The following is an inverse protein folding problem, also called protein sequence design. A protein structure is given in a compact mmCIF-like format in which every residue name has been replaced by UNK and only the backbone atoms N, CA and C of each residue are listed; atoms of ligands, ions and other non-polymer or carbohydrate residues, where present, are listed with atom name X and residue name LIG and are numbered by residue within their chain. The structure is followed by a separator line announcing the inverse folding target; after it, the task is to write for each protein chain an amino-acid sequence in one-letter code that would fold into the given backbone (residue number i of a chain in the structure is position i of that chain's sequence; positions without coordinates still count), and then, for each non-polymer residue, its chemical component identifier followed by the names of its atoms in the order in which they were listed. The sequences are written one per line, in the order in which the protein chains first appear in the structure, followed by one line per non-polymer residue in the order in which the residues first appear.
data_IF_193595740245
#
_entry.id   IF_193595740245
#
_cell.length_a   1.000
_cell.length_b   1.000
_cell.length_c   1.000
_cell.angle_alpha   90.00
_cell.angle_beta   90.00
_cell.angle_gamma   90.00
#
_symmetry.space_group_name_H-M   'P 1'
#
loop_
_entity.id
_entity.type
_entity.pdbx_description
1 polymer ?
#
# COMPACT_ATOMS: atom_id res chain seq x y z
N UNK A 1 7.53 49.85 -26.64
CA UNK A 1 6.53 49.17 -26.38
C UNK A 1 7.26 47.72 -26.24
N UNK A 2 8.72 47.97 -26.18
CA UNK A 2 9.69 46.61 -26.74
C UNK A 2 10.25 46.17 -25.20
N UNK A 3 9.90 47.17 -23.99
CA UNK A 3 10.74 46.94 -22.44
C UNK A 3 9.67 45.53 -22.16
N UNK A 4 8.09 46.00 -21.92
CA UNK A 4 7.47 44.77 -21.35
C UNK A 4 7.44 43.23 -21.80
N UNK A 5 8.18 43.04 -23.53
CA UNK A 5 7.86 42.09 -23.80
C UNK A 5 9.22 41.11 -23.91
N UNK A 6 9.51 41.90 -23.79
CA UNK A 6 11.47 41.47 -22.67
C UNK A 6 11.21 41.03 -21.35
N UNK A 7 11.02 41.72 -20.63
CA UNK A 7 10.41 40.81 -19.15
C UNK A 7 9.50 39.90 -19.21
N UNK A 8 8.23 40.15 -20.24
CA UNK A 8 7.42 38.94 -20.02
C UNK A 8 8.18 37.60 -20.29
N UNK A 9 9.06 37.84 -21.57
CA UNK A 9 10.18 36.71 -22.16
C UNK A 9 11.04 36.15 -20.96
N UNK A 10 11.60 36.70 -19.64
CA UNK A 10 12.25 37.12 -18.68
C UNK A 10 12.32 35.72 -17.75
N UNK A 11 10.37 36.57 -17.31
CA UNK A 11 9.95 36.15 -16.19
C UNK A 11 9.34 34.44 -16.73
N UNK A 12 9.22 34.50 -17.62
CA UNK A 12 8.57 33.01 -18.80
C UNK A 12 9.88 31.91 -18.26
N UNK A 13 10.76 32.34 -18.61
CA UNK A 13 11.73 31.38 -18.51
C UNK A 13 12.73 30.94 -17.25
N UNK A 14 12.14 31.89 -16.28
CA UNK A 14 12.63 32.03 -14.73
C UNK A 14 11.70 30.89 -14.24
N UNK A 15 10.28 30.85 -14.59
CA UNK A 15 9.10 30.04 -14.39
C UNK A 15 9.47 28.79 -14.26
N UNK A 16 9.97 28.53 -15.36
CA UNK A 16 10.11 27.33 -15.69
C UNK A 16 11.23 26.22 -15.16
N UNK A 17 12.26 26.90 -14.52
CA UNK A 17 12.83 26.11 -13.94
C UNK A 17 13.18 25.89 -12.48
N UNK A 18 11.85 26.49 -11.75
CA UNK A 18 11.47 26.01 -10.20
C UNK A 18 10.44 24.60 -10.26
N UNK A 19 10.47 23.92 -11.35
CA UNK A 19 8.90 22.89 -11.36
C UNK A 19 10.12 22.05 -11.13
N UNK A 20 11.38 22.02 -11.79
CA UNK A 20 12.24 20.97 -11.59
C UNK A 20 13.13 20.49 -10.27
N UNK A 21 12.45 19.67 -9.42
CA UNK A 21 13.63 18.68 -8.25
C UNK A 21 12.29 18.78 -7.27
N UNK A 22 11.71 17.83 -7.45
CA UNK A 22 11.00 16.99 -6.19
C UNK A 22 10.71 15.39 -6.59
N UNK A 23 11.87 14.88 -7.30
CA UNK A 23 12.14 13.56 -7.25
C UNK A 23 12.39 12.65 -6.38
N UNK A 24 12.04 11.89 -5.51
CA UNK A 24 11.56 11.30 -4.18
C UNK A 24 13.10 10.60 -4.96
N UNK A 25 14.56 11.00 -3.86
CA UNK A 25 15.63 10.02 -3.96
C UNK A 25 15.37 8.75 -3.29
N UNK A 26 14.61 8.24 -4.00
CA UNK A 26 14.79 6.51 -2.96
C UNK A 26 16.40 5.90 -3.58
N UNK A 27 17.56 5.78 -2.63
CA UNK A 27 18.00 5.10 -2.73
C UNK A 27 18.18 3.29 -2.75
N UNK A 28 17.44 2.73 -2.05
CA UNK A 28 17.61 1.98 -1.13
C UNK A 28 15.97 1.42 -1.11
N UNK A 29 15.05 0.05 -1.16
CA UNK A 29 14.11 -0.40 -0.87
C UNK A 29 14.08 -1.29 0.32
N UNK A 30 13.34 -0.74 1.25
CA UNK A 30 13.27 -1.47 2.53
C UNK A 30 11.53 -1.05 2.84
N UNK A 31 11.17 -1.70 4.15
CA UNK A 31 9.52 -2.12 4.37
C UNK A 31 9.28 -1.28 4.49
N UNK A 32 10.00 0.02 5.36
CA UNK A 32 9.86 1.50 5.65
C UNK A 32 9.47 2.37 4.59
N UNK A 33 9.85 2.16 3.68
CA UNK A 33 9.83 2.74 2.17
C UNK A 33 8.84 2.08 1.31
N UNK A 34 9.29 0.84 1.20
CA UNK A 34 8.45 0.26 -0.31
C UNK A 34 7.29 -0.87 0.33
N UNK A 35 7.06 -0.90 1.91
CA UNK A 35 6.80 -1.93 2.18
C UNK A 35 5.87 -3.27 1.20
N UNK A 36 4.57 -2.55 0.63
CA UNK A 36 3.67 -3.47 -0.15
C UNK A 36 4.43 -4.27 -1.41
N UNK A 37 5.45 -2.80 -2.11
CA UNK A 37 5.83 -4.24 -3.36
C UNK A 37 7.07 -5.15 -2.86
N UNK A 38 7.63 -4.97 -1.67
CA UNK A 38 8.60 -5.34 -1.43
C UNK A 38 8.28 -6.92 -0.64
N UNK A 39 7.19 -7.02 0.26
CA UNK A 39 6.60 -8.23 0.69
C UNK A 39 6.01 -8.91 -0.29
N UNK A 40 5.28 -8.13 -1.26
CA UNK A 40 3.91 -9.15 -2.33
C UNK A 40 5.12 -9.43 -3.34
N UNK A 41 6.64 -8.73 -4.12
CA UNK A 41 7.78 -9.37 -4.59
C UNK A 41 8.03 -10.91 -4.14
N UNK A 42 8.44 -10.71 -2.78
CA UNK A 42 9.18 -11.67 -1.91
C UNK A 42 8.35 -12.88 -1.80
N UNK A 43 7.16 -12.74 -1.67
CA UNK A 43 6.13 -13.70 -1.47
C UNK A 43 6.05 -14.14 -3.05
N UNK A 44 5.92 -13.78 -3.82
CA UNK A 44 5.85 -13.73 -5.39
C UNK A 44 7.19 -14.58 -6.34
N UNK A 45 8.21 -13.85 -5.76
CA UNK A 45 9.55 -14.47 -6.18
C UNK A 45 9.60 -16.09 -5.69
N UNK A 46 9.10 -16.17 -4.29
CA UNK A 46 9.13 -17.36 -3.46
C UNK A 46 8.23 -18.64 -3.50
N UNK A 47 7.26 -18.04 -4.38
CA UNK A 47 6.42 -19.04 -4.72
C UNK A 47 6.33 -19.95 -6.47
N UNK A 48 7.47 -18.97 -7.08
CA UNK A 48 7.82 -19.51 -8.34
C UNK A 48 8.76 -20.86 -8.37
N UNK A 49 8.56 -21.90 -9.46
CA UNK A 49 8.70 -22.53 -9.56
C UNK A 49 10.22 -22.49 -10.23
N UNK A 50 10.93 -23.30 -10.42
CA UNK A 50 12.46 -22.93 -10.92
C UNK A 50 12.57 -22.97 -12.49
N UNK A 51 11.22 -23.75 -13.10
CA UNK A 51 11.37 -23.74 -14.53
C UNK A 51 10.19 -22.46 -15.02
N UNK A 52 9.60 -21.60 -14.18
CA UNK A 52 8.82 -20.48 -14.29
C UNK A 52 10.27 -19.22 -14.19
N UNK A 53 11.16 -18.96 -13.55
CA UNK A 53 12.18 -18.44 -13.41
C UNK A 53 12.89 -18.41 -14.09
N UNK A 54 13.18 -18.85 -15.37
CA UNK A 54 13.97 -18.23 -16.33
C UNK A 54 13.70 -17.60 -17.51
N UNK A 55 11.84 -17.77 -17.36
CA UNK A 55 11.57 -17.03 -18.52
C UNK A 55 10.28 -16.10 -18.54
N UNK A 56 10.34 -15.13 -18.78
CA UNK A 56 9.97 -13.38 -18.50
C UNK A 56 8.60 -13.75 -18.60
N UNK A 57 7.82 -14.41 -19.93
CA UNK A 57 6.62 -14.31 -20.24
C UNK A 57 5.89 -14.95 -19.67
N UNK A 58 6.28 -16.19 -18.83
CA UNK A 58 5.43 -17.20 -17.69
C UNK A 58 5.99 -16.34 -16.38
N UNK A 59 6.69 -15.89 -16.41
CA UNK A 59 6.86 -15.02 -14.84
C UNK A 59 5.95 -13.98 -15.07
N UNK A 60 5.38 -13.65 -16.20
CA UNK A 60 4.05 -12.37 -16.08
C UNK A 60 2.88 -13.18 -16.00
N UNK A 61 2.90 -13.99 -16.72
CA UNK A 61 1.53 -15.24 -16.75
C UNK A 61 1.47 -15.44 -14.87
N UNK A 62 2.24 -16.35 -14.70
CA UNK A 62 2.15 -15.88 -12.84
C UNK A 62 1.46 -15.10 -12.12
N UNK A 63 2.13 -13.36 -12.50
CA UNK A 63 2.35 -12.78 -11.68
C UNK A 63 1.03 -12.17 -11.77
N UNK A 64 0.12 -12.41 -13.33
CA UNK A 64 -1.45 -12.26 -13.00
C UNK A 64 -2.54 -13.13 -12.61
N UNK A 65 -1.99 -14.46 -12.65
CA UNK A 65 -2.49 -15.48 -11.57
C UNK A 65 -2.60 -14.74 -10.11
N UNK A 66 -1.23 -14.59 -9.61
CA UNK A 66 -1.52 -14.38 -8.43
C UNK A 66 -1.85 -12.54 -7.89
N UNK A 67 -2.11 -11.55 -8.92
CA UNK A 67 -2.78 -10.46 -9.16
C UNK A 67 -4.44 -10.63 -8.92
N UNK A 68 -5.09 -11.70 -9.67
CA UNK A 68 -6.56 -12.34 -9.25
C UNK A 68 -7.11 -12.67 -8.18
N UNK A 69 -6.37 -13.09 -6.98
CA UNK A 69 -6.73 -13.12 -5.59
C UNK A 69 -6.04 -11.64 -4.45
N UNK A 70 -5.36 -10.67 -4.98
CA UNK A 70 -5.01 -9.43 -4.56
C UNK A 70 -5.77 -9.02 -4.37
N UNK A 71 -5.86 -8.34 -2.84
CA UNK A 71 -7.13 -7.07 -2.44
C UNK A 71 -6.24 -5.99 -1.73
N UNK A 72 -7.06 -5.38 -1.85
CA UNK A 72 -6.58 -3.91 -1.06
C UNK A 72 -5.65 -3.27 -1.52
N UNK A 73 -4.38 -3.20 -0.92
CA UNK A 73 -3.07 -2.61 -1.50
C UNK A 73 -2.28 -3.40 -2.03
N UNK A 74 -2.66 -4.77 -2.06
CA UNK A 74 -1.42 -5.45 -3.21
C UNK A 74 -2.60 -5.24 -4.54
N UNK A 75 -3.99 -5.22 -4.59
CA UNK A 75 -4.98 -4.92 -5.67
C UNK A 75 -4.51 -3.63 -6.80
N UNK A 76 -3.92 -2.61 -5.70
CA UNK A 76 -3.48 -1.36 -6.43
C UNK A 76 -2.43 -1.67 -6.95
N UNK A 77 -1.43 -2.26 -6.01
CA UNK A 77 0.39 -2.65 -6.94
C UNK A 77 -0.19 -3.45 -7.72
N UNK A 78 -0.73 -4.56 -7.89
CA UNK A 78 -1.04 -5.16 -9.49
C UNK A 78 -1.59 -4.37 -10.29
N UNK A 79 -2.56 -3.35 -10.25
CA UNK A 79 -3.26 -2.11 -11.45
C UNK A 79 -2.05 -1.53 -11.89
N UNK A 80 -0.87 -1.18 -10.64
CA UNK A 80 0.04 -0.31 -11.28
C UNK A 80 1.39 -0.80 -11.64
N UNK A 81 1.99 -2.33 -11.53
CA UNK A 81 2.39 -3.13 -12.46
C UNK A 81 2.10 -3.53 -13.71
N UNK A 82 0.92 -3.59 -14.43
CA UNK A 82 0.32 -4.24 -15.69
C UNK A 82 -0.26 -5.35 -14.64
N UNK A 83 -0.67 -6.14 -13.94
CA UNK A 83 -0.82 -7.22 -13.63
C UNK A 83 -2.39 -7.50 -13.51
N UNK A 84 -3.53 -6.36 -13.92
CA UNK A 84 -4.62 -6.71 -14.24
C UNK A 84 -4.98 -6.48 -15.79
N UNK A 85 -6.66 -7.13 -15.87
CA UNK A 85 -6.84 -6.88 -17.69
C UNK A 85 -6.85 -5.52 -18.10
N UNK A 86 -7.30 -4.62 -17.10
CA UNK A 86 -7.35 -2.83 -17.12
C UNK A 86 -6.22 -2.26 -17.14
N UNK A 87 -4.81 -3.20 -16.46
CA UNK A 87 -3.48 -2.04 -16.21
C UNK A 87 -2.84 -2.61 -17.55
N UNK A 88 -2.03 -0.52 -17.60
CA UNK A 88 -1.16 -0.83 -18.69
C UNK A 88 -0.10 -1.72 -18.35
N UNK A 89 0.20 -2.09 -19.27
CA UNK A 89 1.32 -3.52 -19.27
C UNK A 89 2.86 -2.95 -19.32
N UNK A 90 3.29 -1.52 -19.31
CA UNK A 90 4.47 -1.03 -19.44
C UNK A 90 5.59 -1.58 -18.82
N UNK A 91 4.99 -1.45 -17.17
CA UNK A 91 5.96 -1.85 -16.30
C UNK A 91 6.28 -3.57 -15.87
N UNK A 92 5.40 -3.88 -16.48
CA UNK A 92 5.49 -5.87 -16.60
C UNK A 92 6.78 -6.36 -16.54
N UNK A 93 7.27 -5.90 -17.98
CA UNK A 93 8.32 -6.40 -18.45
C UNK A 93 10.01 -6.17 -17.58
N UNK A 94 9.29 -4.53 -17.00
CA UNK A 94 10.65 -4.20 -15.63
C UNK A 94 10.91 -5.03 -14.38
N UNK A 95 9.21 -5.50 -14.41
CA UNK A 95 9.74 -7.22 -13.09
C UNK A 95 9.55 -8.35 -13.83
N UNK A 96 9.35 -8.62 -14.93
CA UNK A 96 9.53 -10.29 -15.05
C UNK A 96 10.99 -10.38 -15.22
N UNK A 97 11.86 -9.29 -16.07
CA UNK A 97 12.95 -9.79 -16.41
C UNK A 97 14.31 -9.91 -15.49
N UNK A 98 13.92 -8.45 -14.66
CA UNK A 98 15.13 -8.88 -13.68
C UNK A 98 14.67 -10.18 -12.74
N UNK A 99 13.64 -10.46 -12.54
CA UNK A 99 13.09 -11.83 -11.51
C UNK A 99 13.95 -13.23 -12.60
N UNK A 100 13.77 -12.65 -13.75
CA UNK A 100 13.86 -14.04 -14.71
C UNK A 100 15.79 -14.27 -14.48
N UNK A 101 16.75 -13.34 -13.92
CA UNK A 101 17.94 -13.30 -13.78
C UNK A 101 18.14 -13.58 -12.48
N UNK A 102 17.49 -13.60 -11.86
CA UNK A 102 17.21 -14.04 -9.91
C UNK A 102 17.39 -12.70 -9.16
N UNK A 103 16.99 -11.65 -9.73
CA UNK A 103 17.30 -10.21 -8.81
C UNK A 103 16.69 -10.24 -7.77
N UNK A 104 16.87 -9.91 -6.77
CA UNK A 104 16.08 -9.64 -5.34
C UNK A 104 15.19 -8.91 -5.68
N UNK A 105 13.93 -9.43 -4.85
CA UNK A 105 12.99 -8.05 -4.48
C UNK A 105 12.92 -6.85 -4.14
N UNK A 106 14.08 -6.50 -3.26
CA UNK A 106 14.12 -5.35 -3.01
C UNK A 106 14.70 -3.99 -4.43
N UNK A 107 15.18 -5.17 -5.04
CA UNK A 107 16.14 -4.46 -6.75
C UNK A 107 14.85 -4.16 -7.41
N UNK A 108 14.44 -5.53 -7.66
CA UNK A 108 13.47 -5.58 -8.07
C UNK A 108 12.10 -3.95 -8.39
N UNK A 109 11.96 -4.19 -6.65
CA UNK A 109 10.60 -2.75 -6.38
C UNK A 109 11.86 -1.63 -6.63
N UNK A 110 12.80 -1.38 -6.67
CA UNK A 110 13.76 -0.31 -6.88
C UNK A 110 13.94 -0.01 -8.45
N UNK A 111 13.31 -0.57 -9.38
CA UNK A 111 13.64 -0.73 -10.69
C UNK A 111 12.37 0.20 -11.11
N UNK A 112 10.74 -1.16 -10.83
CA UNK A 112 9.58 -0.14 -10.66
C UNK A 112 9.80 0.48 -10.26
N UNK A 113 9.97 1.36 -9.19
CA UNK A 113 9.95 2.85 -8.48
C UNK A 113 10.34 3.47 -9.75
N UNK A 114 11.40 3.59 -9.85
CA UNK A 114 12.30 4.58 -11.16
C UNK A 114 11.06 4.80 -12.47
N UNK A 115 10.18 3.98 -12.85
CA UNK A 115 9.04 4.05 -13.44
C UNK A 115 7.85 4.40 -12.92
N UNK A 116 7.32 4.59 -11.95
CA UNK A 116 6.40 4.64 -11.15
C UNK A 116 6.52 4.86 -9.90
N UNK A 117 6.62 6.00 -8.95
CA UNK A 117 7.46 6.25 -7.97
C UNK A 117 6.00 5.92 -7.01
N UNK A 118 5.01 5.86 -7.49
CA UNK A 118 3.58 5.76 -6.53
C UNK A 118 3.59 4.10 -5.95
N UNK A 119 4.17 3.54 -6.57
CA UNK A 119 4.32 1.75 -6.21
C UNK A 119 5.13 1.62 -4.70
N UNK A 120 5.90 2.68 -4.08
CA UNK A 120 6.63 2.55 -2.97
C UNK A 120 5.65 4.16 -1.78
N UNK A 121 4.99 4.44 -2.41
CA UNK A 121 3.73 5.17 -1.52
C UNK A 121 2.96 4.44 -0.70
N UNK A 122 2.65 2.71 -1.47
CA UNK A 122 1.54 2.04 -0.90
C UNK A 122 1.62 1.23 0.24
N UNK A 123 0.80 1.38 0.95
CA UNK A 123 1.47 0.63 2.60
C UNK A 123 0.43 -0.25 2.81
N UNK A 124 0.41 -1.01 3.40
CA UNK A 124 -0.54 -2.19 4.08
C UNK A 124 -1.60 -1.46 4.93
N UNK A 125 -2.81 -1.56 4.93
CA UNK A 125 -3.67 -1.01 5.94
C UNK A 125 -3.01 -1.51 7.58
N UNK A 126 -2.45 -1.29 8.41
CA UNK A 126 -2.68 -1.22 9.66
C UNK A 126 -3.95 -1.75 10.02
N UNK A 127 -4.03 -3.20 10.35
CA UNK A 127 -4.34 -3.83 11.33
C UNK A 127 -4.42 -3.29 12.61
N UNK A 128 -5.86 -2.79 13.04
CA UNK A 128 -5.83 -2.24 14.47
C UNK A 128 -5.83 -3.64 15.25
N UNK A 129 -4.62 -3.61 16.60
CA UNK A 129 -4.72 -4.53 17.14
C UNK A 129 -5.78 -4.20 18.27
N UNK A 130 -6.84 -4.76 18.32
CA UNK A 130 -7.63 -4.59 19.18
C UNK A 130 -7.48 -5.34 20.28
N UNK A 131 -6.17 -5.62 20.91
CA UNK A 131 -5.83 -6.62 22.33
C UNK A 131 -5.36 -5.02 22.75
N UNK A 132 -4.48 -3.81 22.24
CA UNK A 132 -3.54 -2.99 23.33
C UNK A 132 -3.88 -1.71 22.78
N UNK A 133 -4.79 -1.76 21.64
CA UNK A 133 -4.97 -0.08 20.88
C UNK A 133 -6.20 0.47 22.36
N UNK A 134 -5.79 1.51 22.75
CA UNK A 134 -6.86 2.30 23.54
C UNK A 134 -7.98 3.17 22.36
N UNK A 135 -9.01 2.49 22.49
CA UNK A 135 -10.10 3.39 21.57
C UNK A 135 -10.50 4.67 21.97
N UNK A 136 -10.09 4.75 22.93
CA UNK A 136 -10.38 6.35 23.18
C UNK A 136 -9.11 7.84 22.50
N UNK A 137 -7.96 6.76 22.01
CA UNK A 137 -7.26 7.92 21.57
C UNK A 137 -7.50 7.69 19.94
N UNK A 138 -8.40 6.60 19.33
CA UNK A 138 -8.37 6.91 17.73
C UNK A 138 -9.41 8.01 17.32
N UNK A 139 -9.65 8.40 16.21
CA UNK A 139 -10.62 9.38 15.97
C UNK A 139 -12.06 8.69 15.53
N UNK A 140 -12.81 9.02 15.21
CA UNK A 140 -14.32 9.10 14.84
C UNK A 140 -14.22 8.12 13.83
N UNK A 141 -13.13 8.52 12.74
CA UNK A 141 -13.49 7.92 11.72
C UNK A 141 -11.94 6.44 11.50
N UNK A 142 -11.59 5.93 12.65
CA UNK A 142 -11.14 4.96 12.62
C UNK A 142 -12.14 4.13 13.24
N UNK A 143 -12.95 4.54 14.52
CA UNK A 143 -13.75 3.54 15.11
C UNK A 143 -14.71 3.62 14.20
N UNK A 144 -15.38 4.13 13.09
CA UNK A 144 -16.31 3.69 12.20
C UNK A 144 -15.60 2.97 10.97
N UNK A 145 -14.54 2.55 10.47
CA UNK A 145 -13.42 1.98 9.89
C UNK A 145 -13.70 0.56 10.42
N UNK A 146 -13.61 0.25 11.93
CA UNK A 146 -13.10 -0.73 12.22
C UNK A 146 -14.43 -1.47 12.42
N UNK A 147 -15.85 -0.80 12.45
CA UNK A 147 -17.01 -1.12 12.23
C UNK A 147 -17.30 -1.77 10.96
N UNK A 148 -16.88 -1.39 9.99
CA UNK A 148 -17.39 -1.57 8.71
C UNK A 148 -16.10 -2.46 8.51
N UNK A 149 -15.03 -2.71 8.91
CA UNK A 149 -14.11 -4.30 8.43
C UNK A 149 -14.70 -5.31 9.10
N UNK A 150 -15.87 -4.99 10.26
CA UNK A 150 -16.63 -6.56 10.52
C UNK A 150 -17.91 -6.33 10.21
N UNK A 151 -18.60 -5.68 8.75
CA UNK A 151 -19.86 -5.09 8.04
C UNK A 151 -20.68 -4.83 9.06
N UNK A 152 -20.13 -3.93 9.71
CA UNK A 152 -20.99 -3.56 10.98
C UNK A 152 -21.44 -1.75 10.41
N UNK A 153 -22.35 -0.96 11.13
CA UNK A 153 -22.36 0.35 11.48
C UNK A 153 -23.18 1.07 12.41
N UNK A 154 -22.93 1.72 13.16
CA UNK A 154 -23.68 2.53 13.92
C UNK A 154 -24.60 3.38 13.32
N UNK A 155 -25.54 3.08 12.93
CA UNK A 155 -26.54 4.39 12.35
C UNK A 155 -27.27 5.50 13.64
N UNK A 156 -26.95 5.37 14.92
CA UNK A 156 -27.36 6.24 15.88
C UNK A 156 -26.61 6.59 16.15
N UNK A 157 -25.73 6.53 16.63
CA UNK A 157 -23.80 6.67 16.63
C UNK A 157 -23.80 8.37 16.88
N UNK A 158 -24.19 9.35 17.78
CA UNK A 158 -24.06 10.72 17.83
C UNK A 158 -22.66 11.22 18.53
N UNK A 159 -22.10 10.55 19.64
CA UNK A 159 -20.78 10.89 20.32
C UNK A 159 -19.95 9.52 20.08
N UNK A 160 -19.11 9.93 20.82
CA UNK A 160 -17.67 8.97 20.37
C UNK A 160 -17.39 8.06 21.17
N UNK A 161 -18.40 8.31 22.27
CA UNK A 161 -18.33 7.09 23.43
C UNK A 161 -19.27 6.03 22.95
N UNK A 162 -20.50 6.12 21.92
CA UNK A 162 -21.01 5.26 21.85
C UNK A 162 -20.56 4.28 20.66
N UNK A 163 -20.11 4.86 19.78
CA UNK A 163 -18.82 4.38 18.56
C UNK A 163 -17.96 3.18 19.45
N UNK A 164 -17.43 3.77 20.75
CA UNK A 164 -16.30 3.03 21.60
C UNK A 164 -17.63 1.85 22.26
N UNK A 165 -18.06 1.94 22.83
CA UNK A 165 -19.05 0.96 23.74
C UNK A 165 -19.58 -0.17 22.26
N UNK A 166 -20.44 0.32 21.72
CA UNK A 166 -20.33 -1.14 20.19
C UNK A 166 -19.26 -1.96 19.68
N UNK A 167 -18.20 -1.29 19.91
CA UNK A 167 -16.81 -1.47 18.77
C UNK A 167 -16.47 -2.42 20.54
N UNK A 168 -16.50 -2.66 21.64
CA UNK A 168 -16.39 -3.38 22.95
C UNK A 168 -17.56 -4.36 22.80
N UNK A 169 -18.50 -4.07 22.68
CA UNK A 169 -19.98 -5.36 22.74
C UNK A 169 -19.94 -6.01 21.73
N UNK A 170 -19.36 -5.74 20.27
CA UNK A 170 -18.96 -6.85 19.06
C UNK A 170 -17.79 -7.49 19.22
N UNK A 171 -16.88 -6.71 19.77
CA UNK A 171 -15.28 -7.45 19.91
C UNK A 171 -15.24 -9.05 20.38
N UNK A 172 -15.92 -9.82 21.27
CA UNK A 172 -16.28 -11.22 21.44
C UNK A 172 -16.58 -11.89 20.51
N UNK A 173 -17.34 -11.08 19.40
CA UNK A 173 -17.77 -12.02 18.22
C UNK A 173 -16.73 -11.76 17.01
N UNK A 174 -16.36 -10.83 16.99
CA UNK A 174 -15.18 -10.33 15.81
C UNK A 174 -13.89 -10.27 15.57
N UNK A 175 -13.34 -10.34 17.32
CA UNK A 175 -12.18 -10.53 17.62
C UNK A 175 -12.05 -11.37 19.03
N UNK A 176 -12.23 -12.24 19.35
CA UNK A 176 -12.66 -13.17 20.47
C UNK A 176 -10.92 -13.30 21.18
N UNK A 177 -9.71 -13.34 20.60
CA UNK A 177 -8.54 -13.51 21.20
C UNK A 177 -7.84 -11.98 21.46
N UNK A 178 -8.74 -10.95 21.53
CA UNK A 178 -8.54 -9.35 21.70
C UNK A 178 -9.63 -9.65 22.75
N UNK A 179 -10.46 -9.32 22.92
CA UNK A 179 -11.83 -9.60 23.64
C UNK A 179 -11.22 -10.18 25.18
N UNK A 180 -10.38 -11.43 24.87
CA UNK A 180 -10.36 -11.93 26.01
C UNK A 180 -8.84 -11.32 26.84
N UNK A 181 -8.03 -10.93 26.03
CA UNK A 181 -6.82 -10.60 26.52
C UNK A 181 -7.45 -9.25 26.90
N UNK A 182 -7.91 -8.37 26.56
CA UNK A 182 -8.77 -6.94 27.79
C UNK A 182 -9.12 -7.11 28.86
N UNK A 183 -10.14 -8.04 28.41
CA UNK A 183 -10.94 -8.61 30.19
C UNK A 183 -9.67 -9.02 31.27
N UNK A 184 -8.89 -9.91 30.56
CA UNK A 184 -7.19 -10.11 31.48
C UNK A 184 -6.77 -9.11 32.02
N UNK A 185 -6.29 -8.12 31.40
CA UNK A 185 -5.76 -6.88 31.30
C UNK A 185 -6.47 -5.85 32.67
N UNK A 186 -7.88 -6.07 32.62
CA UNK A 186 -9.03 -5.03 33.50
C UNK A 186 -8.87 -5.76 34.58
N UNK A 187 -8.80 -7.07 34.77
CA UNK A 187 -8.37 -8.14 36.07
C UNK A 187 -7.52 -8.10 36.84
N UNK A 188 -6.41 -7.77 36.19
CA UNK A 188 -5.12 -7.26 36.70
C UNK A 188 -4.69 -6.15 37.46
N UNK A 189 -5.93 -5.15 37.25
CA UNK A 189 -5.73 -3.74 37.45
C UNK A 189 -7.04 -2.94 38.78
#
# INVERSE_FOLDING_TARGET
MDYINRYALSLLTLAIFVVASNAKKLTEVTDQNCEVCLKFMTKFIDSLDPDVKSNPTKIEDEFRKACKSAKKAENRFCYYIGGLEESATSILGEMSKPVSWSMPADKVCMKIFRKDEQICDLKYEKTIDYATVDLKKLKVKDLKKILEDWDTSCKGCTEKSEFIQLIEDLMPQYAPEAAAKRRKTREDL
#
